data_IF_016967703007
#
_entry.id   IF_016967703007
#
_cell.length_a   1.000
_cell.length_b   1.000
_cell.length_c   1.000
_cell.angle_alpha   90.00
_cell.angle_beta   90.00
_cell.angle_gamma   90.00
#
_symmetry.space_group_name_H-M   'P 1'
#
loop_
_entity.id
_entity.type
_entity.pdbx_description
1 polymer ?
#
# COMPACT_ATOMS: atom_id res chain seq x y z
N UNK A 1 50.69 -20.17 -41.86
CA UNK A 1 50.49 -20.63 -40.24
C UNK A 1 51.15 -19.51 -39.29
N UNK A 2 50.73 -18.61 -38.56
CA UNK A 2 50.95 -17.00 -37.90
C UNK A 2 50.75 -17.57 -36.60
N UNK A 3 51.06 -16.91 -35.52
CA UNK A 3 50.44 -17.47 -33.80
C UNK A 3 50.35 -15.94 -33.70
N UNK A 4 49.11 -15.64 -33.50
CA UNK A 4 48.63 -14.36 -32.76
C UNK A 4 47.90 -14.75 -31.12
N UNK A 5 48.91 -13.54 -30.58
CA UNK A 5 48.36 -13.84 -28.81
C UNK A 5 48.08 -12.44 -28.98
N UNK A 6 46.68 -12.32 -28.64
CA UNK A 6 45.64 -10.73 -28.42
C UNK A 6 44.98 -11.41 -27.12
N UNK A 7 44.40 -10.88 -25.88
CA UNK A 7 44.28 -10.27 -24.90
C UNK A 7 42.67 -10.11 -24.50
N UNK A 8 41.92 -10.83 -23.72
CA UNK A 8 41.29 -10.17 -22.92
C UNK A 8 41.03 -8.69 -22.99
N UNK A 9 39.68 -8.07 -23.66
CA UNK A 9 39.42 -6.93 -22.89
C UNK A 9 38.10 -6.60 -22.52
N UNK A 10 37.96 -6.85 -21.11
CA UNK A 10 37.02 -6.30 -20.14
C UNK A 10 36.39 -5.25 -20.82
N UNK A 11 35.41 -5.03 -21.19
CA UNK A 11 34.33 -3.80 -20.92
C UNK A 11 33.32 -3.55 -20.28
N UNK A 12 33.55 -2.75 -19.11
CA UNK A 12 33.17 -2.04 -17.97
C UNK A 12 32.51 -0.41 -18.67
N UNK A 13 30.90 -0.80 -19.38
CA UNK A 13 30.45 0.49 -19.95
C UNK A 13 29.57 1.20 -19.05
N UNK A 14 30.63 2.07 -18.82
CA UNK A 14 29.58 2.83 -17.85
C UNK A 14 28.48 3.77 -18.97
N UNK A 15 26.99 3.01 -18.32
CA UNK A 15 25.58 3.32 -18.57
C UNK A 15 25.83 5.44 -18.03
N UNK A 16 26.51 6.71 -19.06
CA UNK A 16 25.84 7.78 -18.03
C UNK A 16 24.26 7.88 -18.60
N UNK A 17 23.61 7.83 -16.66
CA UNK A 17 21.99 8.24 -17.12
C UNK A 17 21.67 9.35 -17.12
N UNK A 18 21.54 9.74 -18.41
CA UNK A 18 20.97 11.40 -18.95
C UNK A 18 19.68 11.10 -17.70
N UNK A 19 19.50 12.30 -17.21
CA UNK A 19 18.63 12.87 -16.11
C UNK A 19 17.40 13.06 -17.03
N UNK A 20 16.22 12.08 -16.50
CA UNK A 20 14.96 12.24 -17.67
C UNK A 20 14.49 13.47 -17.30
N UNK A 21 14.18 14.18 -17.83
CA UNK A 21 13.09 15.73 -18.07
C UNK A 21 12.14 15.25 -16.62
N UNK A 22 11.92 16.49 -15.52
CA UNK A 22 10.80 16.01 -14.90
C UNK A 22 9.76 16.36 -15.52
N UNK A 23 8.60 15.54 -15.93
CA UNK A 23 7.59 15.63 -16.43
C UNK A 23 6.48 16.03 -15.72
N UNK A 24 5.28 16.84 -15.97
CA UNK A 24 4.34 17.44 -15.03
C UNK A 24 3.54 16.64 -14.06
N UNK A 25 3.70 15.92 -13.68
CA UNK A 25 2.80 15.03 -13.37
C UNK A 25 2.62 15.03 -11.50
N UNK A 26 2.99 16.26 -11.11
CA UNK A 26 3.48 16.75 -9.66
C UNK A 26 2.83 17.61 -9.72
N UNK A 27 0.96 17.93 -9.85
CA UNK A 27 0.72 19.32 -9.43
C UNK A 27 0.51 20.32 -8.18
N UNK A 28 0.94 19.39 -7.18
CA UNK A 28 1.07 19.61 -5.70
C UNK A 28 2.02 18.96 -5.05
N UNK A 29 2.58 19.44 -4.99
CA UNK A 29 3.71 19.54 -3.78
C UNK A 29 3.59 19.33 -2.59
N UNK A 30 3.16 18.37 -1.51
CA UNK A 30 2.95 18.84 0.08
C UNK A 30 4.17 18.62 0.80
N UNK A 31 4.99 19.94 1.28
CA UNK A 31 5.91 19.52 2.19
C UNK A 31 5.17 19.48 3.49
N UNK A 32 6.06 18.12 3.87
CA UNK A 32 5.56 17.32 5.49
C UNK A 32 6.33 17.76 6.40
N UNK A 33 6.27 18.74 7.66
CA UNK A 33 6.61 18.67 8.44
C UNK A 33 7.44 17.25 9.11
N UNK A 34 8.79 17.37 9.82
CA UNK A 34 9.08 16.32 10.44
C UNK A 34 8.19 15.42 11.52
N UNK A 35 7.30 16.52 12.01
CA UNK A 35 6.49 15.79 13.21
C UNK A 35 5.18 15.11 12.52
N UNK A 36 4.95 15.61 11.45
CA UNK A 36 3.73 14.65 10.79
C UNK A 36 4.53 13.22 10.00
N UNK A 37 5.98 13.10 9.52
CA UNK A 37 6.16 11.87 9.45
C UNK A 37 6.47 11.35 10.30
N UNK A 38 6.94 11.68 11.80
CA UNK A 38 6.81 11.06 13.18
C UNK A 38 5.09 10.48 13.69
N UNK A 39 4.66 11.04 13.21
CA UNK A 39 3.03 10.77 13.16
C UNK A 39 2.83 9.45 13.01
N UNK A 40 3.28 9.65 11.43
CA UNK A 40 2.88 7.98 10.39
C UNK A 40 4.02 6.81 10.98
N UNK A 41 4.92 7.21 11.30
CA UNK A 41 5.77 5.89 12.00
C UNK A 41 5.26 4.92 12.73
N UNK A 42 3.71 4.74 13.35
CA UNK A 42 3.52 3.85 13.96
C UNK A 42 2.92 2.88 13.02
N UNK A 43 2.06 3.89 12.74
CA UNK A 43 1.44 3.32 11.05
C UNK A 43 2.47 1.69 10.26
N UNK A 44 3.83 2.45 10.17
CA UNK A 44 4.19 1.38 9.27
C UNK A 44 4.94 -0.05 9.69
N UNK A 45 4.32 0.22 11.27
CA UNK A 45 5.03 -0.43 12.08
C UNK A 45 3.94 -1.86 12.11
N UNK A 46 2.49 -1.59 12.31
CA UNK A 46 1.27 -1.78 12.38
C UNK A 46 1.33 -3.01 11.17
N UNK A 47 1.89 -3.10 10.05
CA UNK A 47 2.60 -3.85 9.32
C UNK A 47 3.12 -4.97 9.40
N UNK A 48 3.91 -4.99 10.86
CA UNK A 48 4.87 -5.39 10.84
C UNK A 48 4.58 -6.66 12.58
N UNK A 49 4.36 -5.64 13.97
CA UNK A 49 3.92 -6.00 14.83
C UNK A 49 2.98 -5.32 15.51
N UNK A 50 2.22 -5.80 16.39
CA UNK A 50 1.05 -5.14 16.94
C UNK A 50 1.63 -4.56 18.23
N UNK A 51 2.92 -4.32 19.05
CA UNK A 51 3.25 -3.81 20.25
C UNK A 51 3.72 -2.39 19.75
N UNK A 52 3.80 -2.68 18.25
CA UNK A 52 4.64 -1.07 17.89
C UNK A 52 3.82 0.21 17.79
N UNK A 53 2.54 0.17 17.82
CA UNK A 53 1.78 0.85 18.23
C UNK A 53 1.28 1.22 19.42
N UNK A 54 0.99 2.05 20.16
CA UNK A 54 1.07 2.12 20.96
C UNK A 54 -0.66 2.69 21.49
N UNK A 55 -1.08 1.51 22.78
CA UNK A 55 -2.51 1.65 22.78
C UNK A 55 -3.43 0.77 21.66
N UNK A 56 -3.05 0.06 20.64
CA UNK A 56 -3.47 -0.59 19.83
C UNK A 56 -4.01 -1.74 20.47
N UNK A 57 -4.82 -2.17 20.42
CA UNK A 57 -5.57 -3.17 21.06
C UNK A 57 -6.07 -4.08 19.97
N UNK A 58 -5.66 -5.15 19.47
CA UNK A 58 -5.98 -6.19 18.54
C UNK A 58 -6.97 -7.09 18.69
N UNK A 59 -7.69 -7.20 18.00
CA UNK A 59 -8.72 -8.22 18.63
C UNK A 59 -8.95 -9.43 16.95
N UNK A 60 -8.15 -9.39 16.02
CA UNK A 60 -8.14 -10.22 15.51
C UNK A 60 -6.80 -10.00 14.50
N UNK A 61 -6.04 -11.09 14.23
CA UNK A 61 -4.10 -11.27 13.46
C UNK A 61 -4.65 -12.71 13.03
N UNK A 62 -4.61 -12.62 11.45
CA UNK A 62 -5.06 -13.35 10.66
C UNK A 62 -3.79 -13.53 9.37
N UNK A 63 -3.74 -14.47 8.78
CA UNK A 63 -2.81 -14.68 7.24
C UNK A 63 -1.39 -15.69 7.59
N UNK A 64 -0.72 -16.34 6.50
CA UNK A 64 0.41 -16.93 7.03
C UNK A 64 1.44 -16.39 6.15
N UNK A 65 1.04 -15.43 5.47
CA UNK A 65 2.57 -14.66 4.94
C UNK A 65 2.20 -15.08 3.59
N UNK A 66 1.74 -16.05 2.88
CA UNK A 66 1.96 -16.93 1.72
C UNK A 66 0.63 -17.08 1.04
N UNK A 67 -0.39 -17.39 0.95
CA UNK A 67 -1.55 -17.71 0.38
C UNK A 67 -2.54 -16.51 0.80
N UNK A 68 -2.36 -16.03 2.54
CA UNK A 68 -3.24 -14.82 2.82
C UNK A 68 -2.57 -14.01 3.58
N UNK A 69 -1.78 -12.53 3.11
CA UNK A 69 -1.18 -12.25 3.43
C UNK A 69 -1.16 -11.48 4.73
N UNK A 70 -0.28 -11.13 5.80
CA UNK A 70 -0.80 -11.34 7.00
C UNK A 70 -0.97 -9.67 7.69
N UNK A 71 -2.59 -9.99 8.11
CA UNK A 71 -3.57 -8.57 8.77
C UNK A 71 -3.76 -8.62 9.66
N UNK A 72 -3.82 -7.50 10.52
CA UNK A 72 -4.21 -7.33 11.54
C UNK A 72 -5.94 -6.22 11.66
N UNK A 73 -6.61 -6.59 12.22
CA UNK A 73 -7.80 -5.56 12.78
C UNK A 73 -8.03 -5.54 14.46
N UNK A 74 -7.97 -4.39 15.14
CA UNK A 74 -8.46 -4.11 16.68
C UNK A 74 -8.47 -2.76 17.07
N UNK A 75 -8.99 -2.48 17.91
CA UNK A 75 -9.50 -1.04 18.44
C UNK A 75 -8.13 -0.22 18.80
N UNK A 76 -8.30 1.04 18.11
CA UNK A 76 -6.96 2.14 18.89
C UNK A 76 -7.96 3.21 19.46
N UNK A 77 -7.63 3.47 20.83
CA UNK A 77 -8.13 4.71 21.46
C UNK A 77 -7.95 5.97 21.08
N UNK A 78 -6.70 5.76 21.37
CA UNK A 78 -6.11 7.27 21.21
C UNK A 78 -6.53 8.20 19.89
N UNK A 79 -7.13 7.27 18.78
CA UNK A 79 -7.82 7.70 17.51
C UNK A 79 -9.55 7.44 17.45
N UNK A 80 -9.90 6.71 18.41
CA UNK A 80 -11.17 6.30 18.26
C UNK A 80 -11.79 6.01 16.95
N UNK A 81 -10.86 4.94 16.45
CA UNK A 81 -10.96 4.05 15.34
C UNK A 81 -10.66 2.42 15.44
N UNK A 82 -10.95 2.14 14.63
CA UNK A 82 -11.34 0.43 13.77
C UNK A 82 -9.63 0.81 13.23
N UNK A 83 -8.76 0.03 13.64
CA UNK A 83 -7.76 -0.32 12.42
C UNK A 83 -7.41 -1.62 11.50
N UNK A 84 -7.81 -1.52 10.64
CA UNK A 84 -7.39 -2.88 9.60
C UNK A 84 -5.95 -2.36 8.88
N UNK A 85 -4.72 -3.56 8.87
CA UNK A 85 -3.78 -3.35 8.92
C UNK A 85 -2.88 -4.56 7.91
N UNK A 86 -2.79 -4.06 6.80
CA UNK A 86 -2.21 -5.25 5.68
C UNK A 86 -0.83 -5.46 5.49
N UNK A 87 0.20 -6.43 5.85
CA UNK A 87 1.52 -6.65 5.95
C UNK A 87 1.83 -6.57 4.38
N UNK A 88 3.01 -5.69 3.89
CA UNK A 88 3.78 -5.86 2.68
C UNK A 88 4.60 -7.24 2.53
N UNK A 89 4.84 -7.27 1.18
CA UNK A 89 6.15 -8.23 1.30
C UNK A 89 7.84 -7.41 0.89
N UNK A 90 8.58 -8.87 0.67
CA UNK A 90 10.06 -7.79 0.53
C UNK A 90 9.80 -7.00 -0.78
N UNK A 91 10.94 -6.12 -0.69
CA UNK A 91 10.28 -5.66 -1.82
C UNK A 91 10.53 -6.05 -3.24
N UNK A 92 12.18 -6.70 -2.98
CA UNK A 92 12.78 -7.63 -4.38
C UNK A 92 12.18 -8.83 -4.57
N UNK A 93 10.70 -9.65 -3.85
CA UNK A 93 10.19 -10.17 -4.13
C UNK A 93 8.62 -9.87 -4.82
N UNK A 94 8.57 -8.44 -4.08
CA UNK A 94 7.63 -7.76 -4.91
C UNK A 94 7.83 -7.02 -6.21
N UNK A 95 9.18 -6.98 -6.54
CA UNK A 95 10.08 -6.19 -8.00
C UNK A 95 9.68 -7.85 -8.90
N UNK A 96 9.87 -8.79 -8.50
CA UNK A 96 9.92 -10.21 -8.87
C UNK A 96 8.20 -10.72 -9.42
N UNK A 97 7.70 -10.50 -8.85
CA UNK A 97 5.63 -10.10 -9.00
C UNK A 97 5.39 -9.44 -9.89
N UNK A 98 5.87 -8.32 -10.47
CA UNK A 98 5.45 -7.35 -11.03
C UNK A 98 6.23 -6.79 -12.07
N UNK A 99 7.18 -7.53 -12.49
CA UNK A 99 8.90 -7.43 -13.56
C UNK A 99 8.04 -8.62 -14.39
N UNK A 100 7.84 -9.79 -14.05
CA UNK A 100 6.86 -10.74 -14.91
C UNK A 100 5.95 -10.13 -15.71
N UNK A 101 6.11 -10.00 -17.06
CA UNK A 101 5.40 -9.41 -18.17
C UNK A 101 3.64 -10.33 -17.76
N UNK A 102 3.13 -10.60 -16.94
CA UNK A 102 2.11 -11.61 -16.91
C UNK A 102 1.15 -10.48 -15.83
N UNK A 103 0.79 -9.08 -16.23
CA UNK A 103 0.42 -7.95 -15.42
C UNK A 103 -0.85 -8.10 -16.46
N UNK A 104 -2.08 -9.26 -15.26
CA UNK A 104 -3.38 -9.13 -15.71
C UNK A 104 -4.54 -8.83 -15.05
N UNK A 105 -4.91 -7.68 -15.88
CA UNK A 105 -6.29 -7.05 -15.14
C UNK A 105 -7.57 -7.74 -15.10
N UNK A 106 -8.59 -7.90 -14.17
CA UNK A 106 -9.55 -8.38 -14.09
C UNK A 106 -10.71 -7.69 -13.21
N UNK A 107 -12.24 -8.04 -13.48
CA UNK A 107 -12.71 -7.43 -12.64
C UNK A 107 -13.12 -7.63 -11.23
N UNK A 108 -13.13 -7.08 -10.22
CA UNK A 108 -13.77 -7.05 -9.01
C UNK A 108 -15.07 -7.58 -8.90
N UNK A 109 -15.38 -8.90 -8.05
CA UNK A 109 -16.42 -9.81 -7.56
C UNK A 109 -17.54 -8.32 -7.38
N UNK A 110 -18.43 -8.72 -7.63
CA UNK A 110 -19.61 -7.95 -8.04
C UNK A 110 -20.47 -8.03 -7.08
N UNK A 111 -20.17 -8.96 -6.40
CA UNK A 111 -21.08 -9.66 -4.87
C UNK A 111 -20.05 -8.67 -3.62
N UNK A 112 -18.87 -8.51 -3.86
CA UNK A 112 -18.12 -7.69 -3.22
C UNK A 112 -17.88 -6.10 -3.21
N UNK A 113 -18.24 -5.92 -4.25
CA UNK A 113 -18.04 -4.59 -4.78
C UNK A 113 -19.16 -3.85 -5.40
N UNK A 114 -20.50 -3.95 -4.81
CA UNK A 114 -21.62 -4.01 -5.02
C UNK A 114 -21.96 -2.29 -5.84
N UNK A 115 -22.37 -1.69 -7.00
CA UNK A 115 -22.54 -1.05 -7.57
C UNK A 115 -21.02 0.15 -8.14
N UNK A 116 -20.11 -0.49 -7.96
CA UNK A 116 -19.04 -0.12 -8.80
C UNK A 116 -19.31 -0.52 -10.58
N UNK A 117 -18.56 0.13 -11.41
CA UNK A 117 -19.04 0.00 -13.16
C UNK A 117 -18.30 -0.76 -13.30
N UNK A 118 -18.54 -1.36 -14.29
CA UNK A 118 -18.43 -2.79 -15.31
C UNK A 118 -17.35 -2.47 -15.77
N UNK A 119 -16.46 -1.41 -16.04
CA UNK A 119 -15.54 -0.63 -16.80
C UNK A 119 -14.17 -0.92 -15.74
N UNK A 120 -14.71 -1.05 -14.59
CA UNK A 120 -13.27 -1.22 -13.58
C UNK A 120 -12.81 -2.62 -13.43
N UNK A 121 -11.49 -2.43 -13.68
CA UNK A 121 -10.40 -3.75 -13.55
C UNK A 121 -9.50 -3.09 -12.48
N UNK A 122 -8.86 -4.20 -12.22
CA UNK A 122 -7.71 -3.97 -10.66
C UNK A 122 -6.92 -5.14 -11.42
N UNK A 123 -5.69 -5.24 -10.78
CA UNK A 123 -4.65 -6.09 -11.03
C UNK A 123 -4.98 -7.72 -10.47
N UNK A 124 -5.29 -8.69 -11.17
CA UNK A 124 -6.01 -9.84 -10.67
C UNK A 124 -4.99 -10.33 -9.02
N UNK A 125 -3.92 -10.65 -8.89
CA UNK A 125 -3.07 -11.01 -7.93
C UNK A 125 -3.54 -10.17 -6.56
N UNK A 126 -4.34 -8.86 -6.90
CA UNK A 126 -4.73 -7.69 -5.95
C UNK A 126 -6.33 -8.27 -5.24
N UNK A 127 -7.10 -8.57 -6.60
CA UNK A 127 -8.35 -8.78 -6.45
C UNK A 127 -8.62 -10.02 -5.91
N UNK A 128 -7.53 -11.00 -6.14
CA UNK A 128 -7.69 -12.40 -5.19
C UNK A 128 -8.09 -12.10 -3.80
N UNK A 129 -7.19 -11.33 -2.89
CA UNK A 129 -7.57 -11.49 -1.88
C UNK A 129 -8.33 -10.95 -1.17
N UNK A 130 -8.95 -9.69 -1.26
CA UNK A 130 -10.82 -9.75 -0.84
C UNK A 130 -11.28 -10.96 -0.66
N UNK A 131 -11.48 -11.67 -2.34
CA UNK A 131 -12.43 -13.07 -1.98
C UNK A 131 -11.87 -14.06 -0.82
N UNK A 132 -10.73 -13.83 -0.11
CA UNK A 132 -10.20 -14.05 1.36
C UNK A 132 -10.89 -14.02 2.67
N UNK A 133 -10.27 -12.87 2.49
CA UNK A 133 -10.38 -11.47 3.70
C UNK A 133 -11.49 -10.22 3.88
N UNK A 134 -11.93 -10.31 2.96
CA UNK A 134 -12.89 -8.78 2.99
C UNK A 134 -14.69 -9.47 3.99
N UNK A 135 -14.64 -10.48 3.83
CA UNK A 135 -16.15 -10.80 4.32
C UNK A 135 -15.80 -11.07 6.58
N UNK A 136 -14.31 -11.61 6.31
CA UNK A 136 -13.67 -11.45 7.66
C UNK A 136 -13.72 -10.04 8.50
N UNK A 137 -13.03 -9.40 7.58
CA UNK A 137 -12.47 -8.20 8.31
C UNK A 137 -14.18 -7.28 8.51
N UNK A 138 -14.53 -7.86 7.37
CA UNK A 138 -16.26 -6.53 7.66
C UNK A 138 -16.92 -7.14 9.21
N UNK A 139 -17.02 -8.65 8.76
CA UNK A 139 -17.43 -8.87 10.33
C UNK A 139 -16.87 -8.53 11.62
N UNK A 140 -15.36 -8.32 11.40
CA UNK A 140 -14.52 -7.87 12.71
C UNK A 140 -14.51 -6.24 13.12
N UNK A 141 -14.98 -5.45 11.93
CA UNK A 141 -14.89 -4.06 11.84
C UNK A 141 -16.51 -3.94 12.89
N UNK A 142 -17.22 -4.57 12.24
CA UNK A 142 -18.40 -4.05 12.48
C UNK A 142 -19.21 -4.77 14.34
N UNK A 143 -18.00 -5.64 14.12
CA UNK A 143 -18.48 -6.03 15.92
C UNK A 143 -18.01 -5.04 16.96
N UNK A 144 -16.71 -4.21 16.68
CA UNK A 144 -15.52 -3.30 17.19
C UNK A 144 -16.51 -2.15 16.84
N UNK A 145 -16.99 -1.86 15.35
CA UNK A 145 -17.00 -0.66 15.71
C UNK A 145 -18.50 0.34 15.35
N UNK A 146 -19.48 -0.97 14.67
CA UNK A 146 -20.78 -0.87 14.60
C UNK A 146 -22.21 -0.96 15.52
N UNK A 147 -21.84 -2.02 16.48
CA UNK A 147 -22.43 -2.68 17.59
C UNK A 147 -22.11 -2.78 19.13
N UNK A 148 -21.13 -2.92 19.22
CA UNK A 148 -21.00 -3.38 20.84
C UNK A 148 -20.27 -2.62 21.67
N UNK A 149 -18.82 -2.70 21.40
CA UNK A 149 -17.46 -2.23 22.42
C UNK A 149 -17.10 -1.16 22.79
N UNK A 150 -16.99 -0.17 21.78
CA UNK A 150 -16.03 0.94 21.48
C UNK A 150 -17.22 2.09 21.20
N UNK A 151 -18.03 1.89 20.07
CA UNK A 151 -18.63 3.09 19.74
C UNK A 151 -17.86 3.67 18.48
N UNK A 152 -16.40 3.01 18.26
CA UNK A 152 -15.77 3.90 16.82
C UNK A 152 -16.58 4.01 15.61
N UNK A 153 -16.39 5.22 15.03
CA UNK A 153 -17.19 5.77 13.81
C UNK A 153 -16.17 5.84 12.52
N UNK A 154 -15.25 5.44 13.29
CA UNK A 154 -14.02 5.88 11.82
C UNK A 154 -13.41 4.36 11.77
N UNK A 155 -12.60 4.44 10.38
CA UNK A 155 -12.16 3.09 9.96
C UNK A 155 -10.70 3.59 9.64
N UNK A 156 -9.52 3.13 9.70
CA UNK A 156 -8.45 3.64 9.54
C UNK A 156 -7.57 2.26 8.79
N UNK A 157 -7.63 2.11 7.16
CA UNK A 157 -7.06 0.75 6.94
C UNK A 157 -5.61 1.24 6.20
N UNK A 158 -4.55 0.50 6.58
CA UNK A 158 -2.99 0.94 6.46
C UNK A 158 -2.81 -0.51 5.68
N UNK A 159 -1.26 0.31 4.88
CA UNK A 159 -0.48 -0.94 4.72
C UNK A 159 0.63 -0.36 3.55
N UNK A 160 1.54 -1.36 3.44
CA UNK A 160 2.87 -1.17 2.77
C UNK A 160 3.40 -1.86 2.00
N UNK A 161 3.33 -1.76 0.46
CA UNK A 161 3.72 -2.27 -0.81
C UNK A 161 2.52 -2.78 -0.64
N UNK A 162 2.64 -4.17 -1.22
CA UNK A 162 1.20 -5.25 -1.15
C UNK A 162 -0.07 -4.85 -0.53
N UNK A 163 0.60 -4.75 0.75
CA UNK A 163 -0.16 -4.20 2.17
C UNK A 163 -1.20 -2.88 1.68
N UNK A 164 -0.45 -2.23 0.86
CA UNK A 164 -1.09 -0.83 0.28
C UNK A 164 -1.98 -0.81 -0.54
N UNK A 165 -1.81 -2.00 -1.57
CA UNK A 165 -2.78 -2.06 -2.57
C UNK A 165 -3.93 -3.01 -1.79
N UNK A 166 -3.75 -3.81 -0.69
CA UNK A 166 -4.76 -4.62 -0.23
C UNK A 166 -5.61 -3.55 0.31
N UNK A 167 -4.61 -2.56 1.01
CA UNK A 167 -5.14 -1.56 2.16
C UNK A 167 -6.43 -0.60 1.08
N UNK A 168 -6.51 -0.47 0.20
CA UNK A 168 -6.67 0.53 -1.13
C UNK A 168 -7.62 -0.24 -1.64
N UNK A 169 -8.02 -1.68 -1.68
CA UNK A 169 -8.98 -1.99 -1.93
C UNK A 169 -10.15 -2.10 -0.71
N UNK A 170 -9.80 -2.62 0.07
CA UNK A 170 -10.35 -2.51 1.64
C UNK A 170 -11.47 -1.28 1.67
N UNK A 171 -10.92 -0.25 1.63
CA UNK A 171 -10.85 1.67 1.80
C UNK A 171 -12.15 1.43 0.95
N UNK A 172 -12.19 0.62 -0.38
CA UNK A 172 -13.59 0.73 -1.12
C UNK A 172 -14.75 -0.65 -0.47
N UNK A 173 -14.07 -1.59 -0.42
CA UNK A 173 -15.17 -2.60 0.12
C UNK A 173 -15.55 -2.64 1.40
N UNK A 174 -15.01 -1.58 2.26
CA UNK A 174 -15.59 -1.36 3.33
C UNK A 174 -16.50 0.17 3.24
N UNK A 175 -15.87 0.77 2.36
CA UNK A 175 -16.99 1.98 2.37
C UNK A 175 -18.51 1.34 1.15
N UNK A 176 -18.03 0.25 0.92
CA UNK A 176 -19.71 -0.14 0.11
C UNK A 176 -20.46 -1.30 0.63
N UNK A 177 -19.63 -1.66 2.02
CA UNK A 177 -20.34 -2.48 2.64
C UNK A 177 -20.79 -2.06 4.13
N UNK A 178 -20.04 -1.03 4.97
CA UNK A 178 -20.50 -0.29 6.35
C UNK A 178 -21.58 0.59 6.12
N UNK A 179 -22.15 1.07 6.73
CA UNK A 179 -23.00 2.33 6.88
C UNK A 179 -22.33 3.43 6.56
N UNK A 180 -22.86 4.44 6.03
CA UNK A 180 -22.59 5.63 5.68
C UNK A 180 -22.21 7.17 6.59
N UNK A 181 -21.98 6.67 7.92
CA UNK A 181 -22.01 7.56 8.72
C UNK A 181 -21.01 6.77 9.71
N UNK A 182 -20.12 5.60 9.44
CA UNK A 182 -18.52 5.43 9.15
C UNK A 182 -17.34 5.80 8.60
N UNK A 183 -16.93 6.91 8.92
CA UNK A 183 -15.73 7.43 7.72
C UNK A 183 -14.67 6.17 7.80
N UNK A 184 -13.83 6.79 6.79
CA UNK A 184 -13.11 5.36 5.92
C UNK A 184 -12.26 5.82 5.77
N UNK A 185 -10.94 6.31 6.31
CA UNK A 185 -9.85 6.97 6.10
C UNK A 185 -8.56 5.74 5.69
N UNK A 186 -7.43 6.20 4.95
CA UNK A 186 -6.93 5.06 4.43
C UNK A 186 -5.27 6.01 4.57
N UNK A 187 -4.49 4.99 4.57
CA UNK A 187 -3.31 5.51 4.45
C UNK A 187 -2.15 4.15 3.97
N UNK A 188 -1.68 4.37 2.88
CA UNK A 188 -0.82 3.59 2.68
C UNK A 188 0.77 4.24 2.25
N UNK A 189 1.88 3.32 2.08
CA UNK A 189 2.98 3.32 1.83
C UNK A 189 3.57 2.84 0.90
N UNK A 190 4.47 3.34 -0.34
CA UNK A 190 5.07 2.57 -0.85
C UNK A 190 4.13 1.90 -2.08
N UNK A 191 2.94 2.57 -2.31
CA UNK A 191 1.67 1.15 -3.05
C UNK A 191 2.14 1.20 -4.36
N UNK A 192 1.07 0.00 -5.04
CA UNK A 192 1.71 0.17 -6.72
C UNK A 192 0.51 0.47 -7.63
N UNK A 193 0.46 0.68 -8.33
CA UNK A 193 -0.65 1.20 -9.18
C UNK A 193 -1.87 -0.14 -9.02
N UNK A 194 -3.10 0.12 -8.62
CA UNK A 194 -4.17 -1.49 -7.67
C UNK A 194 -4.65 -1.56 -9.33
N UNK A 195 -5.36 0.01 -10.23
CA UNK A 195 -6.30 -0.50 -11.03
C UNK A 195 -5.99 0.32 -12.71
N UNK A 196 -7.10 0.22 -13.07
CA UNK A 196 -7.28 1.43 -14.34
C UNK A 196 -7.91 2.42 -13.95
N UNK A 197 -7.96 3.17 -14.87
CA UNK A 197 -8.26 4.59 -14.84
C UNK A 197 -9.74 5.21 -14.40
N UNK A 198 -10.48 3.62 -14.72
CA UNK A 198 -12.06 3.45 -14.34
C UNK A 198 -11.97 3.06 -12.68
N UNK A 199 -11.07 2.55 -12.10
CA UNK A 199 -11.12 1.94 -11.10
C UNK A 199 -10.14 3.36 -10.24
N UNK A 200 -9.43 4.16 -10.49
CA UNK A 200 -9.50 4.81 -10.07
C UNK A 200 -10.48 6.40 -9.44
N UNK A 201 -10.88 6.70 -10.70
CA UNK A 201 -11.87 7.54 -10.54
C UNK A 201 -12.99 7.04 -9.89
N UNK A 202 -13.46 5.82 -9.98
CA UNK A 202 -14.54 5.17 -9.26
C UNK A 202 -14.10 5.61 -7.49
N UNK A 203 -13.01 4.97 -6.88
CA UNK A 203 -12.76 5.18 -5.95
C UNK A 203 -12.77 6.48 -5.34
N UNK A 204 -11.78 7.53 -6.07
CA UNK A 204 -11.97 8.79 -5.76
C UNK A 204 -13.21 9.50 -5.51
N UNK A 205 -14.28 8.97 -6.17
CA UNK A 205 -15.63 9.37 -5.99
C UNK A 205 -16.34 8.98 -4.72
N UNK A 206 -15.87 8.27 -3.83
CA UNK A 206 -16.38 7.88 -2.93
C UNK A 206 -15.95 7.88 -1.65
N UNK A 207 -13.97 7.91 -1.75
CA UNK A 207 -13.33 8.10 -0.61
C UNK A 207 -12.63 9.23 -0.74
N UNK A 208 -12.84 9.82 0.22
CA UNK A 208 -12.11 11.35 -0.05
C UNK A 208 -10.64 11.89 1.00
N UNK A 209 -11.17 10.56 2.48
CA UNK A 209 -9.40 10.57 3.20
C UNK A 209 -8.71 9.42 3.13
N UNK A 210 -8.12 9.64 1.63
CA UNK A 210 -6.92 8.67 1.30
C UNK A 210 -6.00 9.33 0.73
N UNK A 211 -4.51 8.78 1.45
CA UNK A 211 -3.05 9.32 1.46
C UNK A 211 -2.56 8.46 1.35
N UNK A 212 -2.00 8.55 -0.03
CA UNK A 212 -0.65 7.48 -0.62
C UNK A 212 0.63 8.36 -0.35
N UNK A 213 1.66 7.98 0.82
CA UNK A 213 3.09 8.08 0.83
C UNK A 213 4.59 7.62 0.31
N UNK A 214 4.90 8.11 -0.68
CA UNK A 214 5.70 7.68 -1.98
C UNK A 214 7.29 8.30 -1.31
N UNK A 215 7.89 7.72 -1.71
CA UNK A 215 9.54 8.20 -1.34
C UNK A 215 10.22 7.99 -3.30
N UNK A 216 10.72 9.28 -3.19
CA UNK A 216 11.50 9.45 -4.40
C UNK A 216 12.07 8.23 -5.35
N UNK A 217 12.78 7.50 -4.49
CA UNK A 217 13.84 6.18 -4.68
C UNK A 217 13.32 5.16 -4.62
N UNK A 218 11.98 4.75 -3.97
CA UNK A 218 11.06 3.87 -4.18
C UNK A 218 10.58 3.61 -5.75
N UNK A 219 11.11 2.07 -6.25
CA UNK A 219 10.07 1.88 -7.91
C UNK A 219 8.67 1.49 -7.81
N UNK A 220 8.08 0.86 -6.37
CA UNK A 220 7.06 0.19 -6.27
C UNK A 220 5.62 1.28 -6.80
N UNK A 221 5.53 2.62 -6.03
CA UNK A 221 4.62 3.14 -7.02
C UNK A 221 4.67 3.27 -8.09
N UNK A 222 5.83 3.07 -8.81
CA UNK A 222 5.51 3.56 -10.67
C UNK A 222 5.45 2.25 -10.65
N UNK A 223 4.73 0.68 -10.65
CA UNK A 223 4.80 -0.57 -10.97
C UNK A 223 2.85 -0.93 -10.61
N UNK A 224 2.19 -1.13 -11.54
CA UNK A 224 1.74 -1.57 -13.13
C UNK A 224 2.22 -0.03 -13.75
N UNK A 225 2.97 -0.43 -14.78
CA UNK A 225 2.76 1.24 -15.36
C UNK A 225 1.74 1.65 -15.95
N UNK A 226 1.66 3.07 -16.04
CA UNK A 226 0.30 2.90 -17.24
C UNK A 226 0.61 3.04 -18.42
N UNK A 227 1.54 2.88 -19.05
CA UNK A 227 1.18 2.19 -20.45
C UNK A 227 0.54 0.80 -20.60
N UNK A 228 0.45 0.30 -19.34
CA UNK A 228 -0.17 -0.97 -19.33
C UNK A 228 -1.61 -1.03 -18.84
N UNK A 229 -2.17 0.48 -18.84
CA UNK A 229 -3.40 0.67 -18.33
C UNK A 229 -4.11 0.92 -16.91
N UNK A 230 -2.59 1.00 -16.11
CA UNK A 230 -3.32 1.33 -14.71
C UNK A 230 -3.20 2.74 -14.65
N UNK A 231 -3.61 3.02 -13.23
CA UNK A 231 -3.68 4.59 -12.49
C UNK A 231 -3.79 4.77 -11.28
N UNK A 232 -2.96 5.77 -11.07
CA UNK A 232 -3.20 5.70 -9.51
C UNK A 232 -4.18 6.67 -9.09
N UNK A 233 -5.23 6.39 -7.54
CA UNK A 233 -6.11 7.10 -7.11
C UNK A 233 -5.29 8.18 -6.73
N UNK A 234 -6.20 9.69 -6.66
CA UNK A 234 -5.79 10.88 -5.62
C UNK A 234 -4.83 10.44 -4.34
N UNK A 235 -4.22 11.68 -4.16
CA UNK A 235 -3.84 11.79 -2.61
C UNK A 235 -2.26 11.56 -2.22
N UNK A 236 -1.75 11.62 -3.01
CA UNK A 236 -0.33 11.33 -2.38
C UNK A 236 0.36 12.45 -2.69
N UNK A 237 1.35 12.14 -1.41
CA UNK A 237 2.00 12.93 -0.43
C UNK A 237 3.75 12.58 -0.79
N UNK A 238 4.17 13.09 -1.51
CA UNK A 238 5.87 12.91 -2.29
C UNK A 238 6.90 13.05 -1.37
N UNK A 239 7.74 11.99 -0.82
CA UNK A 239 8.84 12.27 -0.20
C UNK A 239 10.22 12.77 -0.86
N UNK A 240 10.67 13.67 -0.60
CA UNK A 240 11.41 13.96 -1.88
C UNK A 240 12.87 14.39 -0.87
N UNK A 241 13.77 14.11 -1.06
CA UNK A 241 15.13 14.48 -0.04
C UNK A 241 15.94 15.91 -0.67
N UNK A 242 16.25 16.78 0.26
CA UNK A 242 16.84 18.37 0.00
C UNK A 242 18.14 18.33 -0.63
N UNK A 243 19.38 17.31 -0.25
CA UNK A 243 20.27 17.36 -0.33
C UNK A 243 21.24 15.90 -0.22
N UNK A 244 22.58 16.02 -1.44
CA UNK A 244 23.41 14.78 -1.47
C UNK A 244 24.22 14.27 -0.38
N UNK A 245 23.85 15.01 0.55
CA UNK A 245 24.88 15.02 2.29
C UNK A 245 23.35 14.56 3.39
N UNK A 246 21.89 14.71 3.27
CA UNK A 246 21.38 14.30 3.66
C UNK A 246 21.03 12.40 4.12
N UNK A 247 21.80 12.28 4.71
CA UNK A 247 21.74 10.33 5.11
C UNK A 247 20.55 10.28 6.02
N UNK A 248 19.61 11.05 6.00
CA UNK A 248 18.09 10.52 6.43
C UNK A 248 17.76 9.56 5.22
N UNK A 249 18.65 8.40 5.20
CA UNK A 249 18.09 7.08 5.20
C UNK A 249 16.81 7.05 6.64
N UNK A 250 15.94 7.42 6.16
CA UNK A 250 14.40 7.09 6.73
C UNK A 250 14.33 5.95 6.11
N UNK A 251 15.33 4.96 5.25
CA UNK A 251 15.08 3.56 4.59
C UNK A 251 14.89 3.27 6.64
N UNK A 252 13.59 3.08 6.57
CA UNK A 252 12.45 2.73 7.89
C UNK A 252 14.05 1.57 8.74
N UNK A 253 14.56 1.90 9.36
CA UNK A 253 15.76 0.94 10.20
C UNK A 253 14.50 0.56 11.44
N UNK A 254 14.09 -0.74 10.95
CA UNK A 254 13.25 -1.08 11.81
C UNK A 254 14.67 -2.39 12.64
N UNK A 255 14.48 -2.31 14.20
CA UNK A 255 15.29 -2.67 14.97
C UNK A 255 15.07 -3.89 14.68
N UNK A 256 15.39 -5.31 15.04
CA UNK A 256 15.08 -7.14 14.67
C UNK A 256 13.98 -6.52 15.96
N UNK A 257 12.57 -7.57 15.28
CA UNK A 257 11.47 -7.55 16.37
C UNK A 257 11.93 -9.28 16.80
N UNK A 258 10.74 -9.24 18.00
CA UNK A 258 10.52 -10.47 18.80
C UNK A 258 9.23 -10.71 17.87
N UNK A 259 8.94 -12.32 17.88
CA UNK A 259 7.59 -12.56 17.21
C UNK A 259 6.56 -12.28 18.10
N UNK A 260 5.55 -11.89 17.29
CA UNK A 260 4.16 -12.09 18.03
C UNK A 260 3.47 -13.27 18.59
N UNK A 261 3.98 -15.07 18.99
CA UNK A 261 4.20 -15.60 19.28
C UNK A 261 4.74 -16.19 19.97
N UNK A 262 4.01 -16.32 21.14
CA UNK A 262 4.90 -17.49 22.30
C UNK A 262 4.75 -18.60 21.84
#
# INVERSE_FOLDING_TARGET
MHPSKVLALTLYGVLSAIAAPIEDWVTTLTQISESALESWAPYTQLTKACDAVPGFEPSLAAGDGNYVQYYFVGYWPTNNAVVVAHQGIDPLKFESLFIDIEIVQTHLDSALFPGVPSNVMVHEGFADEPAKTAQIILAEVQNLGLISQHGATEVFIVGHSLGGALAELDCLYLTLNLPSNIHIKGQTYGTPRVGNPAYASSFDSRINDFVRINNVRDPIPTLPGEFLGFSHVQGEIHIVSDSASDTSDVALRVPRQRRCYG
#
